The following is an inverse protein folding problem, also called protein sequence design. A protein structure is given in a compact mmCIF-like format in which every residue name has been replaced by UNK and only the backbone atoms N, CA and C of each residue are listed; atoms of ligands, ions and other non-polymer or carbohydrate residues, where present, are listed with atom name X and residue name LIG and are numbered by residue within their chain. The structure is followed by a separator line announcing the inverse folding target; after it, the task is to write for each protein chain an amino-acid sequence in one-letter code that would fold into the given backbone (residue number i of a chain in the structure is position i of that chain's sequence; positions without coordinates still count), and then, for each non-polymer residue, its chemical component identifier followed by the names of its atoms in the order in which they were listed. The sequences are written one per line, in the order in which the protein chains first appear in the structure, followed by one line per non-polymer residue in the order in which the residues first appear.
data_IF_106001061722
#
_entry.id   IF_106001061722
#
_cell.length_a   1.000
_cell.length_b   1.000
_cell.length_c   1.000
_cell.angle_alpha   90.00
_cell.angle_beta   90.00
_cell.angle_gamma   90.00
#
_symmetry.space_group_name_H-M   'P 1'
#
loop_
_entity.id
_entity.type
_entity.pdbx_description
1 polymer ?
#
# COMPACT_ATOMS: atom_id res chain seq x y z
N UNK A 1 -83.46 -50.97 -8.95
CA UNK A 1 -81.83 -49.56 -8.56
C UNK A 1 -80.56 -50.22 -7.93
N UNK A 2 -79.06 -50.34 -8.88
CA UNK A 2 -78.30 -50.36 -8.54
C UNK A 2 -77.33 -49.87 -8.16
N UNK A 3 -76.91 -49.26 -6.46
CA UNK A 3 -76.05 -48.53 -6.19
C UNK A 3 -74.44 -48.69 -6.75
N UNK A 4 -74.28 -48.13 -7.60
CA UNK A 4 -72.70 -47.92 -7.81
C UNK A 4 -71.91 -47.83 -6.44
N UNK A 5 -70.86 -48.84 -6.64
CA UNK A 5 -70.25 -48.67 -5.28
C UNK A 5 -69.41 -47.28 -5.86
N UNK A 6 -68.95 -46.46 -5.01
CA UNK A 6 -67.63 -45.66 -5.33
C UNK A 6 -66.81 -46.37 -5.10
N UNK A 7 -65.63 -46.35 -5.86
CA UNK A 7 -64.20 -46.67 -6.02
C UNK A 7 -63.70 -45.59 -5.05
N UNK A 8 -63.16 -46.52 -3.72
CA UNK A 8 -62.63 -45.54 -3.13
C UNK A 8 -60.94 -45.24 -3.77
N UNK A 9 -60.24 -45.34 -4.74
CA UNK A 9 -59.17 -45.47 -5.11
C UNK A 9 -58.20 -44.29 -4.08
N UNK A 10 -57.93 -44.86 -3.23
CA UNK A 10 -56.92 -43.94 -2.50
C UNK A 10 -55.77 -43.75 -3.75
N UNK A 11 -55.26 -42.18 -3.11
CA UNK A 11 -54.66 -41.35 -3.99
C UNK A 11 -52.95 -41.97 -3.93
N UNK A 12 -52.25 -42.20 -4.68
CA UNK A 12 -50.81 -43.07 -4.52
C UNK A 12 -50.40 -42.20 -3.41
N UNK A 13 -49.56 -42.83 -2.33
CA UNK A 13 -48.64 -42.03 -1.37
C UNK A 13 -47.10 -42.37 -2.27
N UNK A 14 -46.90 -41.06 -2.73
CA UNK A 14 -45.75 -40.70 -3.26
C UNK A 14 -44.29 -39.90 -2.24
N UNK A 15 -43.99 -41.37 -2.10
CA UNK A 15 -42.48 -41.16 -1.26
C UNK A 15 -41.68 -40.76 -1.56
N UNK A 16 -40.91 -39.09 -1.59
CA UNK A 16 -39.83 -39.17 -2.24
C UNK A 16 -38.63 -39.75 -1.84
N UNK A 17 -37.64 -39.81 -2.26
CA UNK A 17 -36.12 -40.04 -1.34
C UNK A 17 -35.54 -39.44 -1.94
N UNK A 18 -35.04 -38.28 -1.37
CA UNK A 18 -33.83 -36.73 -1.55
C UNK A 18 -32.44 -37.87 -1.01
N UNK A 19 -31.89 -38.41 -1.99
CA UNK A 19 -30.70 -38.85 -1.61
C UNK A 19 -29.27 -37.14 -1.74
N UNK A 20 -28.55 -37.21 -0.76
CA UNK A 20 -28.38 -36.39 -1.14
C UNK A 20 -26.62 -36.21 -1.08
N UNK A 21 -25.83 -36.04 -2.14
CA UNK A 21 -24.91 -36.85 -2.39
C UNK A 21 -23.45 -36.28 -1.98
N UNK A 22 -23.04 -37.22 -1.15
CA UNK A 22 -22.22 -37.03 -0.19
C UNK A 22 -20.40 -37.54 -0.76
N UNK A 23 -19.62 -36.19 -0.96
CA UNK A 23 -18.17 -36.54 -1.05
C UNK A 23 -17.11 -35.70 -0.47
N UNK A 24 -15.95 -35.94 -0.52
CA UNK A 24 -15.11 -35.06 -0.34
C UNK A 24 -14.91 -34.20 -1.30
N UNK A 25 -14.60 -32.98 -1.15
CA UNK A 25 -13.91 -32.10 -1.63
C UNK A 25 -13.32 -31.04 -0.80
N UNK A 26 -11.83 -31.32 -1.56
CA UNK A 26 -10.72 -30.95 -1.27
C UNK A 26 -10.21 -29.83 -1.98
N UNK A 27 -10.13 -28.58 -1.62
CA UNK A 27 -9.24 -27.40 -1.72
C UNK A 27 -8.68 -27.00 -1.43
N UNK A 28 -7.49 -26.40 -2.11
CA UNK A 28 -6.01 -25.63 -1.56
C UNK A 28 -6.10 -24.30 -2.26
N UNK A 29 -5.62 -23.35 -1.27
CA UNK A 29 -5.54 -22.13 -1.92
C UNK A 29 -3.67 -21.48 -1.36
N UNK A 30 -3.11 -21.01 -1.97
CA UNK A 30 -1.99 -20.18 -1.89
C UNK A 30 -2.11 -18.82 -2.19
N UNK A 31 -1.22 -17.49 -1.08
CA UNK A 31 -1.13 -16.27 -0.71
C UNK A 31 0.13 -16.11 -0.17
N UNK A 32 0.31 -15.09 -1.29
CA UNK A 32 1.93 -14.42 -0.35
C UNK A 32 1.44 -13.20 0.54
N UNK A 33 2.12 -13.49 1.83
CA UNK A 33 1.71 -12.53 3.02
C UNK A 33 3.18 -11.77 3.65
N UNK A 34 3.90 -12.04 3.28
CA UNK A 34 4.94 -11.03 3.57
C UNK A 34 6.20 -11.04 2.20
N UNK A 35 6.49 -9.75 1.97
CA UNK A 35 7.33 -9.92 0.65
C UNK A 35 8.00 -8.72 1.03
N UNK A 36 9.19 -9.00 1.89
CA UNK A 36 10.41 -7.87 1.99
C UNK A 36 11.22 -7.95 0.29
N UNK A 37 11.04 -8.53 -0.19
CA UNK A 37 11.49 -7.88 -1.80
C UNK A 37 11.14 -7.02 -2.71
N UNK A 38 9.91 -6.79 -2.11
CA UNK A 38 8.61 -5.81 -2.80
C UNK A 38 9.48 -4.14 -3.21
N UNK A 39 10.46 -3.64 -2.18
CA UNK A 39 11.03 -2.56 -2.04
C UNK A 39 12.66 -2.82 -2.77
N UNK A 40 12.71 -4.00 -3.86
CA UNK A 40 13.88 -4.24 -4.52
C UNK A 40 15.18 -4.61 -3.72
N UNK A 41 15.23 -5.39 -2.36
CA UNK A 41 16.24 -5.57 -1.50
C UNK A 41 16.61 -6.68 -2.37
N UNK A 42 18.19 -6.75 -1.66
CA UNK A 42 19.05 -7.50 -2.26
C UNK A 42 19.34 -9.23 -1.56
N UNK A 43 18.84 -9.04 -0.02
CA UNK A 43 18.47 -10.28 0.35
C UNK A 43 16.86 -9.44 1.76
N UNK A 44 16.47 -10.52 1.68
CA UNK A 44 14.45 -10.05 2.27
C UNK A 44 13.95 -11.91 2.49
N UNK A 45 12.83 -12.06 2.91
CA UNK A 45 12.45 -13.26 3.39
C UNK A 45 10.84 -12.81 2.51
N UNK A 46 10.10 -14.36 2.04
CA UNK A 46 8.94 -13.98 1.43
C UNK A 46 8.38 -15.45 2.84
N UNK A 47 7.24 -15.08 2.80
CA UNK A 47 6.03 -15.87 3.54
C UNK A 47 5.23 -15.79 2.89
N UNK A 48 4.40 -17.53 2.36
CA UNK A 48 3.49 -17.79 1.71
C UNK A 48 2.68 -18.41 2.69
N UNK A 49 1.22 -18.22 2.97
CA UNK A 49 0.12 -19.14 3.36
C UNK A 49 -0.45 -19.98 2.43
N UNK A 50 -0.51 -21.58 2.85
CA UNK A 50 -1.19 -22.38 2.42
C UNK A 50 -2.36 -22.29 3.16
N UNK A 51 -3.56 -22.53 2.49
CA UNK A 51 -5.06 -23.24 3.61
C UNK A 51 -5.58 -24.37 2.46
N UNK A 52 -5.66 -25.54 3.05
CA UNK A 52 -6.17 -26.75 2.52
C UNK A 52 -7.83 -26.91 3.59
N UNK A 53 -9.11 -27.19 3.00
CA UNK A 53 -10.44 -27.09 2.84
C UNK A 53 -11.16 -27.93 2.58
N UNK A 54 -11.75 -28.60 3.48
CA UNK A 54 -12.46 -29.63 2.79
C UNK A 54 -14.09 -29.17 2.58
N UNK A 55 -14.30 -28.68 1.53
CA UNK A 55 -15.70 -28.32 1.42
C UNK A 55 -16.77 -28.84 1.12
N UNK A 56 -16.45 -30.78 1.26
CA UNK A 56 -17.09 -32.07 1.49
C UNK A 56 -17.81 -32.14 2.32
N UNK A 57 -19.05 -32.49 2.43
CA UNK A 57 -19.58 -33.57 3.25
C UNK A 57 -19.28 -34.61 4.52
N UNK A 58 -18.15 -35.44 3.71
CA UNK A 58 -17.18 -36.17 4.08
C UNK A 58 -16.00 -35.80 4.35
N UNK A 59 -15.52 -36.47 5.20
CA UNK A 59 -14.12 -37.05 5.71
C UNK A 59 -12.96 -36.69 4.37
N UNK A 60 -12.09 -35.66 4.19
CA UNK A 60 -10.79 -35.66 3.24
C UNK A 60 -9.78 -36.00 3.66
N UNK A 61 -8.90 -37.02 3.33
CA UNK A 61 -7.55 -36.71 3.32
C UNK A 61 -6.69 -35.58 2.56
N UNK A 62 -6.33 -34.87 2.92
CA UNK A 62 -5.44 -33.87 1.96
C UNK A 62 -4.50 -34.65 0.56
N UNK A 63 -3.94 -35.75 0.93
CA UNK A 63 -2.82 -36.50 0.28
C UNK A 63 -1.98 -35.47 0.51
N UNK A 64 -0.52 -35.60 -0.08
CA UNK A 64 0.87 -34.86 0.11
C UNK A 64 0.33 -33.73 -0.36
N UNK A 65 0.97 -32.67 0.29
CA UNK A 65 1.02 -31.58 -0.20
C UNK A 65 2.13 -30.96 -0.09
N UNK A 66 3.12 -30.26 -1.54
CA UNK A 66 4.28 -29.80 -1.74
C UNK A 66 4.49 -28.63 -2.07
N UNK A 67 5.29 -27.77 -1.74
CA UNK A 67 5.45 -26.35 -2.47
C UNK A 67 6.64 -26.50 -3.41
N UNK A 68 6.63 -25.78 -4.50
CA UNK A 68 7.58 -25.68 -5.67
C UNK A 68 7.49 -24.12 -5.84
N UNK A 69 8.68 -23.29 -5.26
CA UNK A 69 8.97 -22.58 -5.93
C UNK A 69 9.51 -22.54 -7.18
N UNK A 70 9.32 -21.43 -7.88
CA UNK A 70 9.49 -21.09 -9.14
C UNK A 70 9.97 -19.33 -9.62
N UNK A 71 10.64 -18.93 -8.89
CA UNK A 71 11.20 -17.77 -9.10
C UNK A 71 11.75 -17.45 -10.00
N UNK A 72 11.63 -16.05 -10.21
CA UNK A 72 12.63 -15.33 -11.57
C UNK A 72 13.88 -15.92 -11.11
N UNK A 73 14.74 -15.38 -12.11
CA UNK A 73 16.24 -15.84 -12.60
C UNK A 73 16.95 -14.82 -11.75
N UNK A 74 18.07 -14.99 -10.98
CA UNK A 74 18.80 -14.58 -10.28
C UNK A 74 18.50 -14.17 -8.84
N UNK A 75 16.98 -14.79 -8.33
CA UNK A 75 16.39 -14.86 -6.93
C UNK A 75 16.62 -16.38 -6.64
N UNK A 76 17.56 -16.30 -5.38
CA UNK A 76 18.39 -17.80 -5.28
C UNK A 76 17.97 -17.87 -3.77
N UNK A 77 17.51 -18.93 -3.15
CA UNK A 77 16.17 -19.31 -2.70
C UNK A 77 18.09 -19.79 -1.20
N UNK A 78 18.27 -19.02 -0.25
CA UNK A 78 19.05 -19.52 0.63
C UNK A 78 18.92 -20.79 1.64
N UNK A 79 17.40 -20.28 2.12
CA UNK A 79 16.98 -21.60 2.95
C UNK A 79 15.40 -21.56 3.26
N UNK A 80 14.87 -22.00 3.64
CA UNK A 80 13.54 -22.22 3.87
C UNK A 80 13.11 -22.66 4.98
N UNK A 81 11.63 -22.17 5.35
CA UNK A 81 11.14 -23.15 6.86
C UNK A 81 9.79 -23.12 6.95
N UNK A 82 9.06 -24.23 7.62
CA UNK A 82 7.81 -24.62 7.56
C UNK A 82 7.34 -24.70 8.76
N UNK A 83 6.04 -23.84 8.63
CA UNK A 83 5.05 -23.95 10.32
C UNK A 83 3.73 -23.83 9.76
N UNK A 84 2.98 -24.23 11.20
CA UNK A 84 1.66 -24.37 11.18
C UNK A 84 1.00 -22.61 10.92
N UNK A 85 1.95 -22.22 11.86
CA UNK A 85 1.77 -20.66 11.87
C UNK A 85 2.72 -19.64 11.26
N UNK A 86 2.55 -18.70 10.90
CA UNK A 86 3.55 -17.51 10.72
C UNK A 86 4.25 -17.44 11.58
N UNK A 87 4.18 -17.26 13.13
CA UNK A 87 4.70 -16.87 14.31
C UNK A 87 5.84 -18.10 14.24
N UNK A 88 5.08 -19.30 14.08
CA UNK A 88 6.06 -20.70 14.66
C UNK A 88 7.16 -20.24 12.80
N UNK A 89 7.26 -20.22 11.94
CA UNK A 89 8.47 -19.72 10.97
C UNK A 89 9.43 -19.08 11.76
N UNK A 90 9.73 -18.58 12.82
CA UNK A 90 10.54 -17.62 13.48
C UNK A 90 11.65 -18.90 14.29
N UNK A 91 10.89 -19.99 14.89
CA UNK A 91 11.73 -20.56 15.62
C UNK A 91 11.56 -22.62 14.72
N UNK A 92 10.97 -22.54 13.92
CA UNK A 92 10.73 -23.34 12.88
C UNK A 92 12.52 -23.80 12.27
N UNK A 93 12.65 -25.19 12.29
CA UNK A 93 14.14 -25.46 11.87
C UNK A 93 14.22 -25.13 9.93
N UNK A 94 15.46 -25.18 9.50
CA UNK A 94 15.24 -25.20 7.56
C UNK A 94 14.70 -26.46 7.60
N UNK A 95 13.94 -26.30 6.20
CA UNK A 95 13.12 -27.41 5.55
C UNK A 95 14.38 -27.63 4.31
N UNK A 96 14.39 -29.12 3.78
CA UNK A 96 15.37 -29.73 2.80
C UNK A 96 14.51 -29.73 2.01
N UNK A 97 14.37 -29.13 0.38
CA UNK A 97 14.21 -29.54 -1.14
C UNK A 97 14.52 -30.72 -1.32
N UNK A 98 13.27 -31.62 -1.60
CA UNK A 98 13.79 -32.98 -2.47
C UNK A 98 13.52 -32.79 -4.04
N UNK A 99 14.38 -32.72 -4.77
CA UNK A 99 13.66 -32.52 -6.58
C UNK A 99 13.29 -31.18 -6.79
N UNK A 100 13.59 -29.78 -6.13
CA UNK A 100 13.20 -28.76 -6.22
C UNK A 100 11.97 -28.18 -5.64
N UNK A 101 11.14 -29.37 -4.64
CA UNK A 101 9.72 -29.29 -3.70
C UNK A 101 10.14 -29.41 -2.29
N UNK A 102 9.42 -28.61 -2.01
CA UNK A 102 9.45 -28.02 -0.07
C UNK A 102 8.29 -29.32 0.17
N UNK A 103 7.97 -30.61 1.30
CA UNK A 103 7.02 -31.52 1.63
C UNK A 103 6.24 -30.71 2.87
N UNK A 104 5.47 -29.60 2.61
CA UNK A 104 4.18 -29.33 3.71
C UNK A 104 3.75 -30.59 4.67
N UNK A 105 3.21 -31.69 4.06
CA UNK A 105 2.39 -32.80 4.76
C UNK A 105 2.47 -33.96 3.59
N UNK A 106 2.67 -35.05 4.54
CA UNK A 106 2.21 -36.39 3.75
C UNK A 106 0.81 -36.68 3.35
N UNK A 107 0.25 -36.38 3.94
CA UNK A 107 -1.50 -36.35 4.08
C UNK A 107 -1.83 -36.24 5.76
N UNK A 108 -2.81 -35.38 5.25
CA UNK A 108 -3.86 -35.06 6.93
C UNK A 108 -5.05 -35.18 6.65
N UNK A 109 -6.44 -36.09 7.38
CA UNK A 109 -7.49 -35.92 7.63
C UNK A 109 -8.13 -34.83 8.15
N UNK A 110 -9.13 -33.67 6.92
CA UNK A 110 -9.85 -32.81 7.55
C UNK A 110 -11.36 -33.46 7.68
N UNK A 111 -11.69 -33.09 8.77
CA UNK A 111 -12.87 -33.21 8.80
C UNK A 111 -14.16 -32.66 7.47
N UNK A 112 -15.45 -32.49 7.35
CA UNK A 112 -16.01 -32.04 7.00
C UNK A 112 -16.29 -30.85 7.15
N UNK A 113 -16.08 -29.53 6.10
CA UNK A 113 -15.97 -27.99 6.76
C UNK A 113 -14.66 -27.51 7.28
N UNK A 114 -13.95 -28.25 7.74
CA UNK A 114 -12.54 -27.91 8.28
C UNK A 114 -11.45 -27.68 7.50
N UNK A 115 -10.56 -26.60 7.86
CA UNK A 115 -9.21 -26.27 7.48
C UNK A 115 -8.00 -26.55 7.82
N UNK A 116 -6.61 -26.74 7.13
CA UNK A 116 -5.57 -26.51 7.99
C UNK A 116 -4.48 -25.91 7.07
N UNK A 117 -4.23 -25.09 8.02
CA UNK A 117 -2.78 -23.94 7.72
C UNK A 117 -1.42 -24.58 7.52
N UNK A 118 -1.00 -24.30 6.54
CA UNK A 118 0.97 -24.43 6.76
C UNK A 118 1.28 -22.92 6.25
N UNK A 119 2.46 -22.97 6.59
CA UNK A 119 3.18 -21.27 6.27
C UNK A 119 4.67 -21.94 5.64
N UNK A 120 5.37 -21.05 5.12
CA UNK A 120 6.59 -21.59 4.22
C UNK A 120 7.03 -20.27 3.76
N UNK A 121 8.53 -20.05 4.61
CA UNK A 121 9.19 -18.99 4.54
C UNK A 121 10.42 -19.23 3.75
N UNK A 122 10.88 -17.93 2.67
CA UNK A 122 12.33 -18.45 2.22
C UNK A 122 12.83 -17.14 2.68
N UNK A 123 14.25 -17.65 2.14
CA UNK A 123 15.06 -16.57 2.40
C UNK A 123 16.21 -16.34 1.13
N UNK A 124 15.93 -15.32 0.61
CA UNK A 124 16.35 -15.18 -0.89
C UNK A 124 17.41 -14.44 -0.85
N UNK A 125 18.18 -14.03 -2.12
CA UNK A 125 18.92 -12.75 -2.30
C UNK A 125 18.74 -12.61 -3.93
N UNK A 126 19.08 -11.87 -4.04
CA UNK A 126 19.06 -11.20 -5.49
C UNK A 126 20.21 -10.86 -5.90
N UNK A 127 20.65 -11.87 -7.09
CA UNK A 127 21.74 -12.29 -7.77
C UNK A 127 21.95 -11.70 -9.34
N UNK A 128 21.93 -10.18 -9.61
CA UNK A 128 21.86 -9.71 -10.60
C UNK A 128 23.09 -10.23 -11.67
N UNK A 129 24.06 -10.89 -11.54
CA UNK A 129 24.60 -11.50 -12.21
C UNK A 129 24.62 -13.40 -12.82
N UNK A 130 23.31 -13.69 -12.39
CA UNK A 130 23.00 -15.20 -12.27
C UNK A 130 22.64 -15.47 -13.79
N UNK A 131 23.32 -16.27 -14.09
CA UNK A 131 22.85 -16.92 -15.86
C UNK A 131 21.34 -16.39 -16.32
N UNK A 132 20.95 -15.45 -16.80
CA UNK A 132 19.36 -15.28 -17.89
C UNK A 132 18.66 -14.58 -16.71
N UNK A 133 19.38 -13.56 -16.10
CA UNK A 133 18.67 -12.54 -15.17
C UNK A 133 18.38 -11.57 -16.08
N UNK A 134 17.05 -11.24 -16.13
CA UNK A 134 16.05 -10.25 -16.73
C UNK A 134 15.26 -9.45 -15.41
N UNK A 135 16.11 -7.99 -15.20
CA UNK A 135 15.12 -7.24 -14.44
C UNK A 135 13.67 -7.07 -14.42
N UNK A 136 13.02 -7.17 -15.97
CA UNK A 136 11.76 -7.39 -16.07
C UNK A 136 11.36 -8.67 -15.68
N UNK A 137 11.57 -9.57 -15.28
CA UNK A 137 11.50 -10.53 -14.93
C UNK A 137 11.00 -10.90 -13.29
N UNK A 138 11.22 -9.61 -12.62
CA UNK A 138 11.54 -9.45 -11.66
C UNK A 138 9.69 -8.74 -10.93
N UNK A 139 9.46 -8.58 -12.22
CA UNK A 139 7.71 -8.44 -11.92
C UNK A 139 6.65 -9.87 -11.86
N UNK A 140 5.98 -10.01 -11.65
CA UNK A 140 5.00 -10.28 -11.34
C UNK A 140 3.92 -10.73 -12.80
N UNK A 141 3.26 -11.82 -13.48
CA UNK A 141 2.86 -11.81 -14.48
C UNK A 141 1.82 -12.88 -15.13
N UNK A 142 0.94 -12.45 -15.99
CA UNK A 142 -0.43 -13.59 -15.90
C UNK A 142 -0.51 -14.03 -17.35
N UNK A 143 -0.92 -14.97 -17.71
CA UNK A 143 -1.28 -15.60 -19.00
C UNK A 143 -2.42 -15.06 -19.70
N UNK A 144 -3.15 -14.99 -21.09
CA UNK A 144 -4.00 -14.34 -21.48
C UNK A 144 -5.32 -15.07 -20.90
N UNK A 145 -5.31 -15.89 -19.84
CA UNK A 145 -6.39 -16.66 -18.91
C UNK A 145 -6.36 -15.90 -17.28
N UNK A 146 -5.29 -15.17 -16.80
CA UNK A 146 -5.20 -14.86 -16.21
C UNK A 146 -4.31 -15.56 -14.99
N UNK A 147 -3.71 -16.70 -15.55
CA UNK A 147 -2.84 -17.35 -14.79
C UNK A 147 -1.31 -16.89 -14.63
N UNK A 148 -1.17 -16.89 -13.15
CA UNK A 148 0.35 -16.12 -12.92
C UNK A 148 1.42 -17.30 -13.70
N UNK A 149 2.54 -16.89 -14.27
CA UNK A 149 3.50 -17.07 -15.27
C UNK A 149 4.10 -17.62 -14.03
N UNK A 150 5.07 -19.04 -14.25
CA UNK A 150 6.38 -18.92 -13.29
C UNK A 150 7.52 -18.68 -14.31
N UNK A 151 8.74 -18.76 -12.97
CA UNK A 151 9.72 -17.86 -13.58
C UNK A 151 10.02 -16.30 -13.54
N UNK A 152 8.88 -15.80 -12.75
CA UNK A 152 8.74 -14.46 -12.65
C UNK A 152 8.47 -13.88 -11.25
N UNK A 153 9.11 -12.81 -10.92
CA UNK A 153 8.68 -12.46 -9.65
C UNK A 153 9.00 -13.37 -8.39
N UNK A 154 8.92 -13.67 -7.16
CA UNK A 154 8.64 -14.80 -6.38
C UNK A 154 7.44 -15.68 -6.81
N UNK A 155 7.23 -16.14 -8.02
CA UNK A 155 6.13 -16.87 -8.12
C UNK A 155 6.53 -18.48 -7.64
N UNK A 156 5.13 -19.21 -7.17
CA UNK A 156 5.44 -20.21 -5.93
C UNK A 156 3.92 -20.84 -6.34
N UNK A 157 4.27 -22.15 -6.16
CA UNK A 157 2.69 -23.21 -6.32
C UNK A 157 2.59 -24.06 -5.54
N UNK A 158 1.61 -24.35 -5.09
CA UNK A 158 1.63 -25.93 -4.18
C UNK A 158 0.84 -27.02 -4.69
N UNK A 159 1.49 -28.01 -5.21
CA UNK A 159 1.22 -29.19 -5.90
C UNK A 159 0.66 -30.15 -4.94
N UNK A 160 -0.37 -30.95 -5.45
CA UNK A 160 -1.67 -31.20 -4.70
C UNK A 160 -1.53 -33.07 -5.28
N UNK A 161 -0.86 -33.54 -4.58
CA UNK A 161 -0.84 -35.12 -5.27
C UNK A 161 -1.82 -36.32 -5.50
N UNK A 162 -1.98 -36.51 -6.66
CA UNK A 162 -3.10 -37.61 -6.85
C UNK A 162 -4.49 -37.30 -6.79
N UNK A 163 -4.63 -36.06 -6.63
CA UNK A 163 -6.15 -35.58 -6.52
C UNK A 163 -6.10 -34.05 -6.77
N UNK A 164 -7.26 -34.01 -8.06
CA UNK A 164 -8.09 -32.54 -8.11
C UNK A 164 -8.13 -31.94 -7.29
N UNK A 165 -7.47 -30.53 -7.03
CA UNK A 165 -8.40 -29.47 -6.45
C UNK A 165 -9.54 -28.97 -6.85
N UNK A 166 -10.49 -28.92 -6.09
CA UNK A 166 -12.11 -29.14 -6.46
C UNK A 166 -12.60 -27.40 -7.28
N UNK A 167 -11.73 -26.61 -7.34
CA UNK A 167 -11.84 -25.63 -7.77
C UNK A 167 -10.90 -24.98 -8.77
N UNK A 168 -10.33 -25.84 -9.13
CA UNK A 168 -9.01 -26.16 -10.17
C UNK A 168 -7.44 -25.39 -9.53
N UNK A 169 -6.49 -25.47 -10.28
CA UNK A 169 -5.30 -25.05 -10.04
C UNK A 169 -4.90 -24.18 -9.97
N UNK A 170 -6.30 -22.83 -9.84
CA UNK A 170 -6.16 -21.35 -9.81
C UNK A 170 -5.64 -20.40 -8.99
N UNK A 171 -5.73 -20.77 -7.71
CA UNK A 171 -5.47 -20.31 -6.49
C UNK A 171 -4.30 -21.18 -5.91
N UNK A 172 -3.66 -22.18 -6.43
CA UNK A 172 -2.97 -23.06 -5.98
C UNK A 172 -1.29 -21.94 -5.84
N UNK A 173 -1.17 -20.97 -6.53
CA UNK A 173 -0.07 -20.27 -6.59
C UNK A 173 -0.56 -18.90 -6.72
N UNK A 174 0.48 -18.33 -6.38
CA UNK A 174 1.11 -16.87 -6.25
C UNK A 174 2.31 -16.37 -6.23
N UNK A 175 2.34 -15.25 -6.75
CA UNK A 175 3.69 -14.60 -6.97
C UNK A 175 3.60 -12.80 -6.50
N UNK A 176 4.67 -12.92 -5.46
CA UNK A 176 5.50 -11.04 -5.29
C UNK A 176 6.60 -10.85 -6.13
N UNK A 177 6.08 -9.31 -6.45
CA UNK A 177 7.43 -9.06 -7.24
C UNK A 177 7.88 -8.35 -6.40
N UNK A 178 9.72 -8.52 -7.27
CA UNK A 178 11.00 -8.18 -6.08
C UNK A 178 10.93 -6.53 -6.95
N UNK A 179 10.51 -5.85 -7.69
CA UNK A 179 10.69 -4.72 -8.49
C UNK A 179 10.90 -3.49 -7.38
N UNK A 180 11.84 -2.43 -7.16
CA UNK A 180 11.53 -1.38 -6.44
C UNK A 180 10.60 -0.46 -6.69
N UNK A 181 10.19 -0.37 -5.40
CA UNK A 181 8.76 0.63 -5.60
C UNK A 181 9.49 2.02 -5.01
N UNK A 182 10.22 2.84 -5.95
CA UNK A 182 10.66 3.97 -5.68
C UNK A 182 9.41 5.35 -6.06
N UNK A 183 9.57 6.11 -5.16
CA UNK A 183 8.86 7.35 -5.69
C UNK A 183 9.78 8.55 -5.47
N UNK A 184 9.48 9.58 -5.68
CA UNK A 184 9.64 11.15 -5.36
C UNK A 184 9.01 12.22 -4.53
N UNK A 185 9.36 12.90 -3.60
CA UNK A 185 9.26 13.56 -3.09
C UNK A 185 9.36 15.20 -3.65
N UNK A 186 8.72 16.15 -4.09
CA UNK A 186 8.40 17.50 -4.75
C UNK A 186 8.11 18.21 -3.44
N UNK A 187 8.85 19.36 -3.45
CA UNK A 187 8.68 20.18 -2.42
C UNK A 187 8.37 21.40 -3.75
N UNK A 188 6.91 22.12 -3.64
CA UNK A 188 6.74 23.20 -4.55
C UNK A 188 5.97 23.89 -3.80
N UNK A 189 5.85 25.31 -3.73
CA UNK A 189 5.46 26.94 -3.97
C UNK A 189 5.17 28.02 -5.32
N UNK A 190 4.21 29.05 -4.82
CA UNK A 190 3.89 29.58 -6.14
C UNK A 190 4.64 30.70 -6.35
N UNK A 191 5.46 30.71 -5.75
CA UNK A 191 6.97 31.58 -6.33
C UNK A 191 8.01 30.99 -6.85
N UNK A 192 8.61 31.36 -7.61
CA UNK A 192 10.01 30.75 -8.28
C UNK A 192 11.19 31.71 -7.68
N UNK A 193 11.41 31.08 -6.59
CA UNK A 193 12.38 31.27 -5.18
C UNK A 193 14.10 31.18 -5.46
N UNK A 194 14.04 31.89 -7.05
CA UNK A 194 15.68 31.64 -7.57
C UNK A 194 15.81 30.39 -7.92
N UNK A 195 14.98 29.73 -8.46
CA UNK A 195 15.10 28.70 -9.49
C UNK A 195 15.32 29.38 -11.12
N UNK A 196 16.95 28.23 -11.23
CA UNK A 196 17.08 28.44 -13.02
C UNK A 196 15.51 28.07 -13.74
N UNK A 197 14.85 27.33 -12.96
CA UNK A 197 13.84 26.25 -13.78
C UNK A 197 13.17 27.35 -13.72
N UNK A 198 12.92 27.83 -15.36
CA UNK A 198 11.93 28.97 -16.31
C UNK A 198 11.10 28.26 -16.98
N UNK A 199 11.23 26.58 -17.27
CA UNK A 199 10.99 26.11 -18.34
C UNK A 199 9.08 25.99 -17.94
N UNK A 200 8.18 26.70 -18.60
CA UNK A 200 6.47 26.13 -18.77
C UNK A 200 6.50 24.76 -18.33
N UNK A 201 7.31 23.28 -18.79
CA UNK A 201 7.22 22.48 -18.51
C UNK A 201 7.31 22.05 -17.34
N UNK A 202 7.49 22.63 -16.35
CA UNK A 202 8.45 22.43 -15.18
C UNK A 202 7.19 23.18 -14.28
N UNK A 203 6.31 23.54 -14.66
CA UNK A 203 5.39 24.12 -13.75
C UNK A 203 3.85 22.86 -13.28
N UNK A 204 4.07 23.03 -12.48
CA UNK A 204 2.94 22.04 -11.92
C UNK A 204 1.78 22.49 -11.38
N UNK A 205 0.59 22.12 -11.95
CA UNK A 205 -0.55 22.51 -11.75
C UNK A 205 -1.04 21.99 -10.27
N UNK A 206 -1.48 22.73 -9.48
CA UNK A 206 -2.01 22.14 -7.77
C UNK A 206 -3.21 22.68 -7.54
N UNK A 207 -4.12 21.71 -7.62
CA UNK A 207 -5.59 22.22 -6.82
C UNK A 207 -6.73 22.46 -7.69
N UNK A 208 -8.00 22.58 -7.30
CA UNK A 208 -9.02 23.75 -8.63
C UNK A 208 -8.92 24.26 -9.08
N UNK A 209 -7.73 25.16 -8.95
CA UNK A 209 -7.47 27.13 -9.44
C UNK A 209 -6.55 26.58 -10.33
N UNK A 210 -5.76 25.34 -10.68
CA UNK A 210 -4.58 25.59 -11.82
C UNK A 210 -3.62 26.07 -11.08
N UNK A 211 -3.33 26.29 -9.88
CA UNK A 211 -2.23 27.40 -9.80
C UNK A 211 -0.80 26.96 -10.06
N UNK A 212 -0.11 27.61 -10.48
CA UNK A 212 1.12 27.12 -11.16
C UNK A 212 2.51 27.56 -9.62
N UNK A 213 2.63 26.03 -9.89
CA UNK A 213 3.79 25.53 -9.09
C UNK A 213 5.28 25.52 -9.37
N UNK A 214 6.20 25.74 -8.40
CA UNK A 214 7.57 25.97 -8.81
C UNK A 214 8.34 24.79 -7.76
N UNK A 215 9.55 23.82 -8.31
CA UNK A 215 9.99 23.24 -6.99
C UNK A 215 10.65 24.40 -6.53
N UNK A 216 10.98 23.83 -5.12
CA UNK A 216 11.24 24.73 -4.24
C UNK A 216 12.87 23.98 -3.48
N UNK A 217 13.66 24.83 -3.48
CA UNK A 217 14.99 24.17 -3.20
C UNK A 217 15.29 24.34 -1.14
N UNK A 218 16.10 23.32 -0.49
CA UNK A 218 16.57 23.39 0.78
C UNK A 218 15.50 22.95 1.66
N UNK A 219 14.55 22.33 1.81
CA UNK A 219 13.55 21.49 2.62
C UNK A 219 14.68 20.53 3.35
N UNK A 220 14.13 19.94 4.24
CA UNK A 220 14.64 18.76 4.80
C UNK A 220 13.66 17.84 4.87
N UNK A 221 13.77 16.71 5.08
CA UNK A 221 12.92 15.60 5.03
C UNK A 221 13.26 14.01 5.95
N UNK A 222 12.37 13.63 6.68
CA UNK A 222 11.88 12.55 7.61
C UNK A 222 11.20 11.78 7.05
N UNK A 223 11.40 10.43 6.80
CA UNK A 223 10.08 9.17 7.21
C UNK A 223 10.34 8.75 8.56
N UNK A 224 9.02 8.60 8.95
CA UNK A 224 8.86 7.99 10.22
C UNK A 224 8.27 6.66 10.24
N UNK A 225 7.85 5.72 11.16
CA UNK A 225 7.36 4.37 10.79
C UNK A 225 5.91 4.81 11.76
N UNK A 226 5.85 5.63 12.53
CA UNK A 226 4.63 5.73 13.52
C UNK A 226 4.19 7.78 13.66
N UNK A 227 2.96 8.05 13.55
CA UNK A 227 2.70 9.62 13.57
C UNK A 227 3.59 10.10 14.93
N UNK A 228 4.43 10.91 14.78
CA UNK A 228 5.75 11.94 16.07
C UNK A 228 4.76 12.62 16.36
N UNK A 229 3.92 12.90 16.58
CA UNK A 229 3.00 13.84 17.00
C UNK A 229 2.08 13.14 17.67
N UNK A 230 2.06 11.84 18.12
CA UNK A 230 0.82 10.89 18.20
C UNK A 230 1.77 10.19 19.09
N UNK A 231 2.66 9.46 18.71
CA UNK A 231 3.29 8.29 19.57
C UNK A 231 4.63 9.07 19.35
N UNK A 232 4.77 8.62 20.87
CA UNK A 232 6.49 8.67 21.58
C UNK A 232 7.43 7.74 21.29
N UNK A 233 7.24 6.66 20.57
CA UNK A 233 8.12 5.64 20.30
C UNK A 233 8.14 5.47 18.50
N UNK A 234 7.63 7.06 17.84
CA UNK A 234 7.82 7.23 15.99
C UNK A 234 9.33 7.32 16.36
N UNK A 235 10.05 6.46 15.48
CA UNK A 235 11.07 6.48 15.08
C UNK A 235 11.72 6.80 13.29
N UNK A 236 12.41 7.10 13.19
CA UNK A 236 13.00 7.79 11.90
C UNK A 236 13.45 6.36 11.08
N UNK A 237 12.67 6.32 10.02
CA UNK A 237 13.13 4.87 9.18
C UNK A 237 14.03 5.73 7.86
N UNK A 238 13.73 7.28 7.69
CA UNK A 238 14.94 7.11 6.66
C UNK A 238 14.87 8.82 6.84
N UNK A 239 15.89 9.19 6.31
CA UNK A 239 15.90 10.93 6.33
C UNK A 239 16.61 10.82 4.49
N UNK A 240 15.70 12.07 4.09
CA UNK A 240 16.16 12.17 2.85
C UNK A 240 16.54 13.46 2.01
N UNK A 241 17.37 12.71 1.03
CA UNK A 241 18.87 13.64 0.59
C UNK A 241 18.11 14.33 -0.92
N UNK A 242 18.00 15.41 -0.50
CA UNK A 242 18.02 16.45 -1.92
C UNK A 242 18.79 16.01 -3.08
N UNK A 243 18.11 15.80 -4.03
CA UNK A 243 19.00 15.84 -5.38
C UNK A 243 18.63 17.05 -6.71
N UNK A 244 19.23 17.06 -7.81
CA UNK A 244 18.96 18.07 -8.53
C UNK A 244 18.59 17.38 -10.32
N UNK A 245 18.18 17.63 -10.67
CA UNK A 245 17.77 16.80 -11.90
C UNK A 245 17.62 18.26 -12.68
N UNK A 246 17.94 18.36 -14.33
CA UNK A 246 17.25 19.20 -14.95
C UNK A 246 15.89 19.59 -14.87
N UNK A 247 15.25 19.48 -14.39
CA UNK A 247 13.67 20.25 -14.71
C UNK A 247 13.32 20.31 -12.85
N UNK A 248 14.12 20.05 -12.26
CA UNK A 248 13.69 20.57 -10.63
C UNK A 248 14.81 19.89 -9.05
N UNK A 249 14.62 20.20 -8.11
CA UNK A 249 14.76 19.62 -7.22
C UNK A 249 13.55 18.72 -6.74
N UNK A 250 14.13 17.66 -6.17
CA UNK A 250 13.71 16.40 -5.79
C UNK A 250 14.37 15.82 -4.44
N UNK A 251 13.26 15.07 -3.61
CA UNK A 251 14.26 13.85 -2.97
C UNK A 251 13.45 12.12 -3.21
N UNK A 252 14.69 11.99 -3.61
CA UNK A 252 13.93 10.02 -3.58
C UNK A 252 14.24 9.53 -2.65
N UNK A 253 13.05 8.66 -2.92
CA UNK A 253 12.71 7.50 -1.69
C UNK A 253 12.65 6.15 -2.37
N UNK A 254 13.36 4.98 -1.76
CA UNK A 254 13.69 3.74 -1.49
C UNK A 254 13.31 2.67 -0.77
N UNK A 255 13.30 1.43 -0.63
CA UNK A 255 13.73 1.03 0.19
C UNK A 255 12.59 0.64 1.77
N UNK A 256 11.31 1.55 1.17
CA UNK A 256 10.10 1.47 1.91
C UNK A 256 8.88 0.21 1.42
N UNK A 257 8.60 -0.75 2.56
CA UNK A 257 7.90 -1.66 2.27
C UNK A 257 6.49 -0.95 1.87
N UNK A 258 5.73 -1.81 0.82
CA UNK A 258 4.13 -1.73 0.48
C UNK A 258 3.71 -1.87 1.43
N UNK A 259 2.23 -1.60 0.81
CA UNK A 259 1.28 -1.74 2.01
C UNK A 259 1.21 -1.27 3.54
N UNK A 260 2.42 -0.45 3.84
CA UNK A 260 3.26 0.05 5.09
C UNK A 260 2.40 1.61 5.45
N UNK A 261 1.97 1.65 6.13
CA UNK A 261 1.40 3.32 6.67
C UNK A 261 2.93 3.46 6.99
N UNK A 262 3.21 5.14 6.37
CA UNK A 262 4.58 5.73 6.98
C UNK A 262 3.88 7.15 7.41
N UNK A 263 4.58 8.22 7.79
CA UNK A 263 4.74 9.73 7.98
C UNK A 263 6.30 10.45 7.56
N UNK A 264 5.52 11.35 6.42
CA UNK A 264 6.70 12.12 5.97
C UNK A 264 6.83 13.13 6.85
N UNK A 265 7.51 13.75 7.82
CA UNK A 265 7.77 15.06 8.29
C UNK A 265 8.75 16.21 7.65
N UNK A 266 8.54 17.18 7.19
CA UNK A 266 9.30 18.29 6.57
C UNK A 266 10.33 18.81 8.24
N UNK A 267 11.44 18.04 8.37
CA UNK A 267 12.04 18.41 9.35
C UNK A 267 12.72 20.42 8.61
N UNK A 268 12.88 20.82 8.14
CA UNK A 268 13.43 22.69 7.22
C UNK A 268 12.58 22.83 6.67
N UNK A 269 12.18 23.82 6.14
CA UNK A 269 11.59 24.67 5.31
C UNK A 269 11.79 24.97 4.37
N UNK A 270 11.75 25.23 3.28
CA UNK A 270 12.61 26.24 2.47
C UNK A 270 12.78 28.06 3.14
N UNK A 271 14.22 28.25 2.55
CA UNK A 271 14.19 29.76 2.81
C UNK A 271 12.91 30.35 2.18
N UNK A 272 12.42 31.06 3.60
CA UNK A 272 10.87 32.11 3.07
C UNK A 272 10.01 31.43 3.53
N UNK A 273 9.85 30.11 3.89
CA UNK A 273 8.30 29.02 3.77
C UNK A 273 8.45 28.65 5.06
N UNK A 274 7.12 28.09 5.56
CA UNK A 274 6.89 27.45 6.69
C UNK A 274 7.09 26.23 6.83
N UNK A 275 7.45 25.35 8.15
CA UNK A 275 7.20 24.00 8.21
C UNK A 275 5.98 23.76 7.34
N UNK A 276 5.56 22.66 7.21
CA UNK A 276 4.14 21.48 7.13
C UNK A 276 4.27 21.23 8.62
N UNK A 277 2.91 21.68 9.03
CA UNK A 277 1.87 22.41 10.10
C UNK A 277 1.68 20.42 11.16
N UNK A 278 2.10 19.54 9.86
CA UNK A 278 1.17 18.54 10.53
C UNK A 278 2.32 17.01 10.12
N UNK A 279 2.77 15.95 10.43
CA UNK A 279 3.16 14.68 9.23
C UNK A 279 2.07 14.75 8.19
N UNK A 280 2.77 13.78 7.30
CA UNK A 280 1.42 13.81 6.50
C UNK A 280 1.65 12.03 5.91
N UNK A 281 0.85 11.35 6.34
CA UNK A 281 0.52 10.18 6.32
C UNK A 281 0.33 9.29 4.93
N UNK A 282 0.73 8.72 4.78
CA UNK A 282 1.05 7.99 3.25
C UNK A 282 1.46 6.29 3.50
N UNK A 283 1.45 6.19 2.12
CA UNK A 283 1.70 4.27 2.27
C UNK A 283 2.02 4.04 0.67
N UNK A 284 2.96 3.20 0.00
CA UNK A 284 2.85 2.67 -1.53
C UNK A 284 2.39 1.30 -1.48
N UNK A 285 1.22 1.72 -2.44
CA UNK A 285 0.87 1.00 -3.55
C UNK A 285 1.41 0.29 -4.83
N UNK A 286 0.95 -1.32 -4.98
CA UNK A 286 1.29 -1.62 -6.63
C UNK A 286 0.02 -0.70 -7.63
N UNK A 287 0.81 -0.16 -9.04
CA UNK A 287 -0.30 0.62 -9.85
C UNK A 287 -0.73 -0.74 -10.29
N UNK A 288 -0.24 -1.93 -10.50
CA UNK A 288 -1.01 -2.98 -11.49
C UNK A 288 -1.06 -4.17 -11.12
N UNK A 289 -2.19 -5.00 -11.53
CA UNK A 289 -2.63 -6.35 -10.75
C UNK A 289 -0.87 -7.34 -10.55
N UNK A 290 0.02 -7.06 -11.46
CA UNK A 290 0.76 -8.27 -11.90
C UNK A 290 1.90 -7.32 -10.67
N UNK A 291 2.05 -6.04 -9.56
CA UNK A 291 2.72 -6.06 -8.50
C UNK A 291 3.68 -4.61 -9.09
N UNK A 292 3.93 -4.42 -10.68
CA UNK A 292 4.43 -3.57 -10.81
C UNK A 292 3.84 -2.06 -10.90
N UNK A 293 4.84 -1.01 -10.99
CA UNK A 293 4.43 0.50 -11.04
C UNK A 293 4.64 0.93 -9.40
N UNK A 294 4.52 1.81 -8.96
CA UNK A 294 4.34 2.31 -7.27
C UNK A 294 3.60 3.17 -7.57
N UNK A 295 2.09 3.29 -6.90
CA UNK A 295 1.60 4.64 -6.07
C UNK A 295 1.37 4.53 -5.12
N UNK A 296 1.85 6.41 -4.47
CA UNK A 296 1.70 6.96 -3.50
C UNK A 296 0.26 7.03 -2.96
N UNK A 297 -0.52 6.73 -1.97
CA UNK A 297 -1.35 7.37 -1.31
C UNK A 297 -1.62 7.78 0.04
N UNK A 298 -1.94 8.75 -0.45
CA UNK A 298 -2.19 9.88 0.97
C UNK A 298 -3.36 9.24 1.81
N UNK A 299 -3.35 9.08 3.19
CA UNK A 299 -4.36 9.49 4.50
C UNK A 299 -5.70 10.26 3.35
N UNK A 300 -6.55 9.85 4.15
CA UNK A 300 -8.05 10.95 3.39
C UNK A 300 -7.79 12.09 4.13
N UNK A 301 -7.49 12.31 5.57
CA UNK A 301 -7.08 12.99 6.26
C UNK A 301 -5.65 14.39 5.56
N UNK A 302 -4.97 14.18 5.19
CA UNK A 302 -3.92 14.62 4.76
C UNK A 302 -4.47 15.46 3.41
N UNK A 303 -5.65 15.36 2.93
CA UNK A 303 -5.88 15.69 2.00
C UNK A 303 -7.37 16.82 2.05
N UNK A 304 -7.80 16.78 3.40
CA UNK A 304 -8.96 17.72 4.19
C UNK A 304 -8.71 18.66 4.74
N UNK A 305 -9.16 19.83 3.58
CA UNK A 305 -8.93 20.94 3.87
C UNK A 305 -9.26 21.62 5.37
N UNK A 306 -9.72 20.92 6.25
CA UNK A 306 -9.95 21.53 7.17
C UNK A 306 -8.85 20.71 8.33
N UNK A 307 -7.70 19.99 8.04
CA UNK A 307 -7.17 19.69 9.59
C UNK A 307 -5.90 20.36 8.37
N UNK A 308 -5.65 20.41 6.77
CA UNK A 308 -4.47 20.76 6.04
C UNK A 308 -5.07 21.98 5.38
N UNK A 309 -4.14 22.83 5.66
CA UNK A 309 -4.21 23.73 4.18
C UNK A 309 -4.55 23.66 2.84
N UNK A 310 -5.48 23.69 2.34
CA UNK A 310 -6.25 22.91 0.98
C UNK A 310 -4.98 22.35 0.11
N UNK A 311 -4.63 21.58 0.00
CA UNK A 311 -3.68 21.02 -1.04
C UNK A 311 -2.22 20.84 -0.26
N UNK A 312 -2.02 20.60 1.17
CA UNK A 312 -0.66 20.62 1.17
C UNK A 312 0.02 19.58 0.71
N UNK A 313 -0.86 18.22 0.26
CA UNK A 313 0.20 17.54 -0.53
C UNK A 313 -0.80 16.83 -1.42
N UNK A 314 0.27 16.10 -2.78
CA UNK A 314 -0.52 15.26 -3.78
C UNK A 314 0.05 14.54 -4.46
N UNK A 315 -0.46 13.43 -4.61
CA UNK A 315 -0.04 11.95 -4.75
C UNK A 315 -0.33 11.84 -6.25
N UNK A 316 0.84 10.93 -6.92
CA UNK A 316 0.94 10.60 -8.59
C UNK A 316 1.50 9.34 -8.67
N UNK A 317 0.62 8.98 -9.55
CA UNK A 317 1.02 7.38 -9.67
C UNK A 317 2.29 7.19 -11.14
N UNK A 318 3.47 6.50 -10.63
CA UNK A 318 4.59 5.70 -12.19
C UNK A 318 3.46 5.36 -12.83
N UNK A 319 2.65 5.25 -13.05
CA UNK A 319 1.57 5.05 -14.53
C UNK A 319 1.58 5.73 -15.26
N UNK A 320 2.23 5.44 -16.79
CA UNK A 320 1.99 6.17 -17.86
C UNK A 320 0.22 5.89 -18.19
N UNK A 321 -0.49 6.51 -17.67
CA UNK A 321 -1.66 6.36 -18.78
C UNK A 321 -1.37 7.31 -20.13
N UNK A 322 -1.74 7.29 -20.96
CA UNK A 322 -1.55 7.94 -22.08
C UNK A 322 -3.08 8.60 -23.02
N UNK A 323 -3.86 8.45 -22.21
CA UNK A 323 -5.38 8.72 -22.34
C UNK A 323 -5.76 9.85 -21.36
N UNK A 324 -4.76 10.30 -20.17
CA UNK A 324 -5.62 11.57 -19.12
C UNK A 324 -4.08 12.45 -18.38
N UNK A 325 -4.48 13.41 -18.10
CA UNK A 325 -3.56 14.15 -17.97
C UNK A 325 -2.96 13.91 -16.37
N UNK A 326 -3.26 13.18 -15.67
CA UNK A 326 -3.02 13.03 -14.50
C UNK A 326 -2.03 11.71 -14.55
N UNK A 327 -0.77 12.62 -14.86
CA UNK A 327 -0.02 11.34 -14.91
C UNK A 327 1.44 11.85 -13.59
N UNK A 328 2.17 10.68 -13.06
CA UNK A 328 3.08 10.90 -12.37
C UNK A 328 4.36 12.05 -13.19
N UNK A 329 5.32 12.68 -12.69
CA UNK A 329 5.97 13.63 -13.25
C UNK A 329 7.45 12.96 -13.81
N UNK A 330 7.55 13.32 -14.77
CA UNK A 330 9.15 13.21 -15.33
C UNK A 330 9.98 14.05 -14.44
N UNK A 331 10.91 13.19 -14.12
CA UNK A 331 12.35 13.30 -13.45
C UNK A 331 13.22 12.97 -13.79
N UNK A 332 14.14 13.50 -14.54
CA UNK A 332 15.66 12.80 -15.22
C UNK A 332 14.92 12.28 -16.39
N UNK A 333 13.76 12.84 -17.26
CA UNK A 333 13.49 11.59 -18.13
C UNK A 333 12.54 10.40 -18.14
N UNK A 334 12.45 9.95 -16.83
CA UNK A 334 11.82 9.17 -16.38
C UNK A 334 10.33 9.41 -15.42
N UNK A 335 9.42 8.59 -15.43
CA UNK A 335 7.88 8.56 -15.22
C UNK A 335 8.06 8.06 -13.42
N UNK A 336 7.77 8.79 -12.43
CA UNK A 336 8.15 8.14 -10.98
C UNK A 336 6.81 8.67 -10.54
N UNK A 337 6.60 7.41 -9.63
CA UNK A 337 5.56 8.21 -8.66
C UNK A 337 5.92 9.26 -7.83
N UNK A 338 5.41 10.24 -7.30
CA UNK A 338 5.58 11.58 -6.90
C UNK A 338 4.58 11.83 -5.82
N UNK A 339 4.91 12.50 -4.84
CA UNK A 339 4.44 13.07 -4.03
C UNK A 339 4.47 14.27 -3.91
N UNK A 340 4.05 15.23 -4.36
CA UNK A 340 4.28 16.80 -4.44
C UNK A 340 3.49 17.36 -2.61
N UNK A 341 4.47 17.70 -2.15
CA UNK A 341 4.32 18.62 -1.31
C UNK A 341 4.33 20.50 -1.39
N UNK A 342 2.81 21.19 -0.73
CA UNK A 342 2.86 21.97 -1.05
C UNK A 342 3.62 23.53 0.02
N UNK A 343 4.07 24.21 -0.33
CA UNK A 343 4.64 25.32 0.35
C UNK A 343 3.67 25.92 0.80
N UNK A 344 3.68 26.92 2.06
CA UNK A 344 3.33 28.22 2.43
C UNK A 344 4.29 29.24 2.87
N UNK A 345 3.94 30.53 1.87
CA UNK A 345 5.33 31.23 2.19
C UNK A 345 4.55 32.02 3.76
N UNK A 346 5.68 32.32 4.25
CA UNK A 346 5.67 32.98 5.68
C UNK A 346 5.64 34.73 4.62
N UNK A 347 3.96 34.78 5.82
CA UNK A 347 3.43 36.04 5.91
C UNK A 347 2.12 36.35 4.54
N UNK A 348 1.95 34.96 3.86
CA UNK A 348 0.43 34.70 3.29
C UNK A 348 0.01 33.99 4.56
N UNK A 349 -0.60 34.51 5.18
CA UNK A 349 -1.60 33.96 6.55
C UNK A 349 -3.22 33.16 5.59
N UNK A 350 -2.99 31.71 5.85
CA UNK A 350 -3.78 31.04 5.43
C UNK A 350 -5.00 31.58 4.92
N UNK A 351 -5.25 31.46 3.62
CA UNK A 351 -7.11 31.56 3.70
C UNK A 351 -7.72 30.78 3.67
N UNK A 352 -8.56 31.00 4.78
CA UNK A 352 -8.97 30.10 5.62
C UNK A 352 -10.41 31.18 5.52
N UNK A 353 -11.05 29.98 4.38
CA UNK A 353 -12.46 30.73 3.90
C UNK A 353 -12.70 31.74 3.48
N UNK A 354 -13.74 31.70 2.69
CA UNK A 354 -14.44 32.97 2.53
C UNK A 354 -14.23 34.29 2.42
N UNK A 355 -14.19 34.34 4.11
CA UNK A 355 -13.76 35.54 5.07
C UNK A 355 -12.97 35.76 5.67
N UNK A 356 -11.71 36.78 4.96
CA UNK A 356 -10.85 37.27 5.33
C UNK A 356 -10.76 37.37 6.45
N UNK A 357 -9.37 37.31 7.21
CA UNK A 357 -9.58 38.32 8.54
C UNK A 357 -9.90 39.36 8.96
N UNK A 358 -10.05 40.38 7.98
CA UNK A 358 -10.69 41.59 8.51
C UNK A 358 -11.86 41.37 9.58
N UNK A 359 -13.04 40.31 9.39
CA UNK A 359 -13.96 40.13 10.71
C UNK A 359 -12.88 40.21 12.02
N UNK A 360 -11.85 39.72 12.17
CA UNK A 360 -11.05 39.69 13.49
C UNK A 360 -10.36 40.57 13.91
N UNK A 361 -9.62 41.48 12.97
CA UNK A 361 -8.92 42.80 13.00
C UNK A 361 -9.96 44.11 13.36
N UNK A 362 -11.38 44.21 12.67
CA UNK A 362 -12.29 44.84 13.29
C UNK A 362 -12.60 44.59 14.73
N UNK A 363 -13.03 42.94 15.07
CA UNK A 363 -12.98 42.42 16.63
C UNK A 363 -11.60 43.08 17.86
N UNK A 364 -10.51 43.12 17.35
CA UNK A 364 -9.72 43.34 18.10
C UNK A 364 -9.63 44.73 18.34
N UNK A 365 -9.31 45.66 17.33
CA UNK A 365 -9.48 47.27 17.01
C UNK A 365 -10.80 47.59 18.34
N UNK A 366 -11.74 47.09 18.45
CA UNK A 366 -12.91 47.42 18.70
C UNK A 366 -13.04 46.97 20.22
N UNK A 367 -12.11 45.76 20.85
CA UNK A 367 -11.58 45.27 22.01
C UNK A 367 -10.91 46.17 22.73
N UNK A 368 -9.66 46.35 21.73
CA UNK A 368 -8.54 47.49 22.21
C UNK A 368 -9.06 48.86 22.53
N UNK A 369 -10.23 49.30 21.69
CA UNK A 369 -10.88 50.82 21.61
C UNK A 369 -11.61 50.59 23.21
N UNK A 370 -12.48 49.82 23.13
CA UNK A 370 -13.48 49.85 24.32
C UNK A 370 -12.32 49.55 25.65
N UNK A 371 -11.34 48.72 26.23
CA UNK A 371 -10.17 48.85 27.23
C UNK A 371 -9.75 49.79 27.29
N UNK A 372 -9.56 50.62 26.09
CA UNK A 372 -8.58 52.12 26.76
C UNK A 372 -10.08 53.45 26.69
N UNK A 373 -11.26 52.92 26.36
CA UNK A 373 -12.77 54.09 27.02
C UNK A 373 -12.60 54.22 28.21
N UNK A 374 -12.42 52.30 28.92
CA UNK A 374 -13.28 51.82 30.19
C UNK A 374 -11.62 52.30 30.62
N UNK A 375 -10.39 52.40 30.75
CA UNK A 375 -8.98 52.88 31.50
C UNK A 375 -9.46 54.44 31.81
N UNK A 376 -9.77 54.98 30.75
CA UNK A 376 -9.85 56.80 30.86
C UNK A 376 -11.36 57.11 31.62
N UNK A 377 -12.29 56.25 31.82
CA UNK A 377 -13.41 56.43 32.75
C UNK A 377 -12.98 56.08 33.52
N UNK A 378 -12.27 55.10 34.34
CA UNK A 378 -12.14 54.77 35.33
C UNK A 378 -10.72 55.21 36.14
N UNK A 379 -10.00 56.49 35.44
CA UNK A 379 -9.08 56.79 35.73
C UNK A 379 -9.70 58.47 36.14
N UNK A 380 -10.47 58.90 35.28
CA UNK A 380 -11.05 60.27 35.57
C UNK A 380 -12.00 60.15 36.85
N UNK A 381 -12.70 58.83 36.91
CA UNK A 381 -13.89 58.49 38.28
C UNK A 381 -12.92 58.51 39.56
N UNK A 382 -12.03 57.97 39.14
CA UNK A 382 -10.94 58.35 40.34
C UNK A 382 -10.38 59.62 41.46
N UNK A 383 -10.09 60.41 40.06
CA UNK A 383 -9.80 62.27 40.40
C UNK A 383 -10.82 62.97 41.10
N UNK A 384 -12.12 62.39 41.38
CA UNK A 384 -13.28 62.93 41.46
C UNK A 384 -14.11 62.57 42.60
N UNK A 385 -12.84 61.76 43.37
CA UNK A 385 -12.92 61.09 44.95
C UNK A 385 -12.23 61.43 45.87
N UNK A 386 -10.83 62.06 45.08
CA UNK A 386 -9.42 62.65 45.89
C UNK A 386 -9.57 63.37 46.45
#
# INVERSE_FOLDING_TARGET
NVGGAASNEAAPITCTFVNEYQSPDLRVAKTIEANGGANGATSFTVDYKIVATNDGTLPANTGKLTDKPDFAKGLEIQSAKIAETQAGLDTASDATATGGVYTLTDGVELAAGASKEYWIRFAVTRNPAATGYNEADLACSVDGNGVRVPGKGLFNEVLVDDRKDSDGDYNNKDCGPTVPHDFVVLKAGTQNMGTTFTDPTNQYTYGDNNDAMYPLKGAEFAIYNANPNADANATVVKTLTQATATDGYYWSVGDLNINTPYWLVETKAPAGHSLLPQPLEFKLTTARADGSGTTVELAADATDSAKWAKGAAQAFSSELNTDSVEQGFVIDGTNKATLVVKDTEVGELPKAGSTGIFPYIGVATALMSGAMVMTVVTTKRRKAYA
#
